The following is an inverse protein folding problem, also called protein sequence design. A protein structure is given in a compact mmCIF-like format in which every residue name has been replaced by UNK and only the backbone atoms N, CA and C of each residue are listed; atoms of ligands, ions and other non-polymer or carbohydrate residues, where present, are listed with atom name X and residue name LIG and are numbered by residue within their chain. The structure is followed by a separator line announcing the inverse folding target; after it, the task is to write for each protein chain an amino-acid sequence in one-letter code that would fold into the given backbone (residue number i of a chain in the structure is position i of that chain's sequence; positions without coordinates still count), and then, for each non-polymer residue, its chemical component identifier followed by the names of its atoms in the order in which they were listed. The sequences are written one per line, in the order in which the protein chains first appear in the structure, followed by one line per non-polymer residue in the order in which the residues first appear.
data_IF_577709995483
#
_entry.id   IF_577709995483
#
_cell.length_a   1.000
_cell.length_b   1.000
_cell.length_c   1.000
_cell.angle_alpha   90.00
_cell.angle_beta   90.00
_cell.angle_gamma   90.00
#
_symmetry.space_group_name_H-M   'P 1'
#
loop_
_entity.id
_entity.type
_entity.pdbx_description
1 polymer ?
#
# COMPACT_ATOMS: atom_id res chain seq x y z
N UNK A 1 -64.07 38.53 34.36
CA UNK A 1 -63.50 37.53 33.74
C UNK A 1 -62.57 37.18 32.19
N UNK A 2 -61.55 36.92 33.10
CA UNK A 2 -60.27 37.52 31.89
C UNK A 2 -59.50 35.86 32.17
N UNK A 3 -59.65 34.99 31.17
CA UNK A 3 -59.27 33.23 31.02
C UNK A 3 -57.56 33.63 30.15
N UNK A 4 -56.39 33.10 31.13
CA UNK A 4 -55.28 33.45 30.54
C UNK A 4 -54.92 32.10 29.71
N UNK A 5 -54.76 32.10 28.70
CA UNK A 5 -54.06 31.41 27.91
C UNK A 5 -52.17 30.19 28.18
N UNK A 6 -52.73 29.80 28.71
CA UNK A 6 -50.90 29.13 29.09
C UNK A 6 -50.31 28.55 27.28
N UNK A 7 -49.74 29.37 27.05
CA UNK A 7 -48.51 28.53 25.97
C UNK A 7 -47.68 27.65 26.22
N UNK A 8 -47.70 26.52 25.49
CA UNK A 8 -46.64 25.51 25.50
C UNK A 8 -45.31 26.03 25.22
N UNK A 9 -44.53 26.36 25.58
CA UNK A 9 -43.54 26.68 24.64
C UNK A 9 -42.81 25.02 24.56
N UNK A 10 -42.53 24.05 23.35
CA UNK A 10 -41.92 23.12 23.31
C UNK A 10 -40.76 23.36 22.87
N UNK A 11 -39.61 23.24 23.71
CA UNK A 11 -38.52 23.03 23.56
C UNK A 11 -37.52 22.11 22.73
N UNK A 12 -37.76 22.48 21.38
CA UNK A 12 -36.61 22.02 21.09
C UNK A 12 -35.43 21.20 20.74
N UNK A 13 -34.74 20.21 21.44
CA UNK A 13 -33.71 20.07 21.86
C UNK A 13 -32.94 19.55 20.78
N UNK A 14 -32.11 20.47 19.88
CA UNK A 14 -31.49 20.40 18.59
C UNK A 14 -30.45 19.56 19.25
N UNK A 15 -30.04 17.96 18.96
CA UNK A 15 -29.00 16.97 18.99
C UNK A 15 -28.01 17.47 18.12
N UNK A 16 -27.04 18.07 17.93
CA UNK A 16 -26.11 18.24 17.43
C UNK A 16 -25.46 17.11 17.02
N UNK A 17 -25.59 16.01 16.18
CA UNK A 17 -24.82 14.94 16.07
C UNK A 17 -23.10 15.48 15.26
N UNK A 18 -22.14 15.38 16.63
CA UNK A 18 -21.04 16.02 16.14
C UNK A 18 -19.88 14.36 15.40
N UNK A 19 -20.28 14.83 13.40
CA UNK A 19 -19.80 13.90 13.16
C UNK A 19 -18.53 13.73 13.37
N UNK A 20 -17.86 12.67 14.08
CA UNK A 20 -16.47 12.59 14.80
C UNK A 20 -15.75 12.04 13.44
N UNK A 21 -14.98 12.77 12.56
CA UNK A 21 -14.13 12.79 11.47
C UNK A 21 -13.42 11.22 11.60
N UNK A 22 -14.02 10.04 11.27
CA UNK A 22 -12.33 9.35 11.12
C UNK A 22 -11.01 9.63 10.11
N UNK A 23 -10.25 10.50 10.72
CA UNK A 23 -9.15 11.07 10.36
C UNK A 23 -8.05 9.36 9.93
N UNK A 24 -8.55 9.03 8.47
CA UNK A 24 -7.87 7.91 8.39
C UNK A 24 -6.22 8.54 8.41
N UNK A 25 -5.30 8.37 9.17
CA UNK A 25 -4.15 8.87 9.04
C UNK A 25 -3.15 8.02 7.63
N UNK A 26 -2.89 9.01 6.99
CA UNK A 26 -2.21 8.38 5.42
C UNK A 26 -0.94 8.01 5.78
N UNK A 27 -0.68 6.54 5.51
CA UNK A 27 0.59 5.67 5.97
C UNK A 27 1.11 6.16 4.59
N UNK A 28 2.67 6.95 4.90
CA UNK A 28 3.62 7.10 4.48
C UNK A 28 4.00 6.07 4.16
N UNK A 29 4.31 6.16 2.54
CA UNK A 29 4.78 4.82 1.55
C UNK A 29 6.27 4.89 2.01
N UNK A 30 7.17 3.94 2.58
CA UNK A 30 8.26 3.55 2.78
C UNK A 30 9.24 3.58 1.58
N UNK A 31 8.94 2.98 -0.03
CA UNK A 31 9.44 3.77 -1.19
C UNK A 31 9.57 4.81 -1.78
N UNK A 32 10.73 5.06 -2.24
CA UNK A 32 11.29 6.26 -3.01
C UNK A 32 11.06 5.41 -4.38
N UNK A 33 10.85 6.63 -4.95
CA UNK A 33 10.24 6.62 -6.71
C UNK A 33 10.10 5.02 -6.67
N UNK A 34 8.82 4.69 -6.16
CA UNK A 34 8.29 3.21 -7.22
C UNK A 34 7.45 3.28 -8.12
N UNK A 35 7.04 4.29 -8.84
CA UNK A 35 6.57 4.36 -9.87
C UNK A 35 7.14 4.99 -10.78
N UNK A 36 9.07 5.44 -10.52
CA UNK A 36 9.91 4.98 -11.25
C UNK A 36 9.81 6.43 -12.24
N UNK A 37 9.14 7.63 -11.83
CA UNK A 37 8.59 8.67 -12.24
C UNK A 37 10.02 9.99 -12.50
N UNK A 38 11.31 9.67 -11.75
CA UNK A 38 12.41 10.51 -12.03
C UNK A 38 12.81 10.12 -13.34
N UNK A 39 12.54 8.96 -13.74
CA UNK A 39 12.73 8.93 -15.23
C UNK A 39 14.30 8.02 -15.15
N UNK A 40 14.38 7.46 -13.54
CA UNK A 40 16.19 6.67 -13.25
C UNK A 40 15.53 5.65 -12.30
N UNK A 41 16.97 4.97 -11.56
CA UNK A 41 16.21 4.09 -10.76
C UNK A 41 17.08 4.71 -9.42
N UNK A 42 16.68 5.94 -9.36
CA UNK A 42 16.78 7.06 -7.81
C UNK A 42 16.37 6.16 -6.77
N UNK A 43 17.41 6.30 -5.76
CA UNK A 43 17.07 5.24 -4.65
C UNK A 43 16.92 4.04 -4.98
N UNK A 44 17.04 3.58 -5.70
CA UNK A 44 17.29 1.77 -5.91
C UNK A 44 18.66 1.74 -5.99
N UNK A 45 19.15 0.18 -5.79
CA UNK A 45 20.18 0.06 -5.95
C UNK A 45 19.94 -0.80 -7.32
N UNK A 46 21.03 -0.97 -8.78
CA UNK A 46 20.66 -1.80 -9.67
C UNK A 46 22.01 -3.04 -9.74
N UNK A 47 21.34 -4.11 -10.08
CA UNK A 47 22.57 -5.19 -10.38
C UNK A 47 21.83 -6.41 -11.44
N UNK A 48 22.73 -6.38 -12.50
CA UNK A 48 22.93 -7.03 -13.67
C UNK A 48 24.19 -6.99 -14.32
N UNK A 49 24.01 -7.88 -15.59
CA UNK A 49 24.71 -8.52 -16.32
C UNK A 49 25.06 -7.37 -17.41
N UNK A 50 25.25 -6.44 -17.94
CA UNK A 50 25.91 -5.99 -19.15
C UNK A 50 24.69 -5.56 -20.17
N UNK A 51 24.93 -4.29 -20.50
CA UNK A 51 24.46 -3.80 -21.69
C UNK A 51 23.46 -3.83 -22.03
N UNK A 52 21.84 -4.84 -22.03
CA UNK A 52 21.22 -4.90 -22.71
C UNK A 52 19.70 -5.07 -21.88
N UNK A 53 19.18 -3.54 -21.37
CA UNK A 53 18.05 -3.71 -20.68
C UNK A 53 17.33 -3.88 -19.49
N UNK A 54 18.11 -3.11 -18.38
CA UNK A 54 17.73 -2.81 -17.45
C UNK A 54 17.35 -1.26 -17.29
N UNK A 55 16.38 -0.74 -17.59
CA UNK A 55 16.48 0.69 -18.00
C UNK A 55 14.97 1.14 -17.17
N UNK A 56 14.45 3.00 -17.19
CA UNK A 56 13.11 3.44 -16.68
C UNK A 56 13.05 3.77 -18.38
N UNK A 57 11.98 3.50 -18.82
CA UNK A 57 11.30 3.97 -20.10
C UNK A 57 9.79 4.14 -20.37
N UNK A 58 10.08 5.22 -21.44
CA UNK A 58 8.59 5.99 -21.09
C UNK A 58 7.90 5.42 -22.45
N UNK A 59 8.11 4.55 -23.43
CA UNK A 59 7.84 4.56 -24.78
C UNK A 59 6.93 3.33 -24.74
N UNK A 60 6.65 2.33 -23.55
CA UNK A 60 5.38 1.55 -23.30
C UNK A 60 4.45 1.93 -22.43
N UNK A 61 3.31 1.85 -22.46
CA UNK A 61 2.50 1.95 -21.66
C UNK A 61 2.60 1.92 -20.16
N UNK A 62 3.24 2.73 -19.26
CA UNK A 62 2.99 2.53 -18.14
C UNK A 62 2.19 2.23 -17.38
N UNK A 63 1.85 1.55 -16.24
CA UNK A 63 0.60 1.35 -15.06
C UNK A 63 0.04 2.56 -14.84
N UNK A 64 1.01 3.15 -14.06
CA UNK A 64 0.87 4.97 -14.07
C UNK A 64 1.95 5.76 -14.53
N UNK A 65 1.37 6.90 -14.67
CA UNK A 65 2.62 7.90 -15.09
C UNK A 65 2.94 7.98 -15.77
N UNK A 66 4.02 8.65 -16.17
CA UNK A 66 4.88 8.65 -17.29
C UNK A 66 5.92 7.36 -17.60
N UNK A 67 6.58 6.65 -16.68
CA UNK A 67 7.31 5.82 -17.05
C UNK A 67 7.13 4.82 -15.61
N UNK A 68 8.01 3.59 -16.14
CA UNK A 68 7.96 2.32 -15.52
C UNK A 68 9.76 1.50 -15.44
N UNK A 69 9.94 0.33 -14.91
CA UNK A 69 11.04 -0.05 -15.05
C UNK A 69 10.64 -1.24 -15.71
N UNK A 70 11.89 -1.35 -16.48
CA UNK A 70 11.85 -2.76 -17.66
C UNK A 70 13.06 -3.37 -17.62
N UNK A 71 13.03 -4.94 -17.41
CA UNK A 71 13.71 -5.75 -17.33
C UNK A 71 14.25 -7.02 -18.68
N UNK A 72 15.10 -6.72 -18.98
CA UNK A 72 15.04 -7.79 -20.34
C UNK A 72 16.15 -8.42 -20.02
N UNK A 73 16.35 -9.94 -20.88
CA UNK A 73 17.68 -10.84 -21.06
C UNK A 73 18.51 -10.11 -19.61
N UNK A 74 18.75 -11.89 -19.47
CA UNK A 74 20.14 -11.82 -18.03
C UNK A 74 19.11 -11.88 -16.40
N UNK A 75 20.07 -12.15 -15.46
CA UNK A 75 19.78 -12.30 -14.24
C UNK A 75 20.07 -10.69 -13.80
N UNK A 76 18.75 -9.69 -13.39
CA UNK A 76 18.42 -8.14 -13.01
C UNK A 76 17.88 -8.64 -11.94
N UNK A 77 18.74 -7.48 -10.84
CA UNK A 77 17.97 -7.19 -9.61
C UNK A 77 17.95 -5.58 -9.48
N UNK A 78 16.50 -4.89 -8.69
CA UNK A 78 16.49 -4.05 -7.93
C UNK A 78 16.35 -4.05 -6.41
N UNK A 79 16.79 -3.56 -5.70
CA UNK A 79 17.09 -3.35 -4.39
C UNK A 79 16.77 -1.86 -3.27
N UNK A 80 15.61 -1.67 -2.51
CA UNK A 80 15.97 -0.54 -1.90
C UNK A 80 15.95 -1.27 -0.46
N UNK A 81 16.65 -0.55 0.46
CA UNK A 81 16.83 -0.75 2.11
C UNK A 81 16.20 0.29 2.45
N UNK A 82 15.11 -0.29 3.32
CA UNK A 82 13.76 0.25 4.10
C UNK A 82 14.30 0.53 5.44
N UNK A 83 13.38 2.02 6.03
CA UNK A 83 13.56 2.13 7.29
C UNK A 83 12.17 1.17 7.79
N UNK A 84 12.53 0.27 8.98
CA UNK A 84 11.35 -0.68 9.05
C UNK A 84 11.09 -0.32 10.38
N UNK A 85 10.18 -0.83 11.42
CA UNK A 85 10.15 -1.19 12.93
C UNK A 85 9.51 -3.15 13.11
N UNK A 86 11.17 -3.31 13.57
CA UNK A 86 10.73 -4.82 14.20
C UNK A 86 9.18 -5.20 14.59
N UNK A 87 8.96 -5.99 14.28
CA UNK A 87 7.74 -6.48 14.72
C UNK A 87 6.35 -5.66 13.96
N UNK A 88 6.81 -4.96 13.24
CA UNK A 88 5.30 -4.45 12.03
C UNK A 88 5.36 -5.51 11.35
N UNK A 89 4.32 -5.13 10.98
CA UNK A 89 3.20 -5.85 9.57
C UNK A 89 3.52 -4.55 8.48
N UNK A 90 3.72 -4.61 7.75
CA UNK A 90 4.01 -3.75 6.50
C UNK A 90 3.01 -4.74 5.31
N UNK A 91 2.29 -4.24 4.45
CA UNK A 91 2.04 -4.29 3.06
C UNK A 91 2.65 -3.46 2.26
N UNK A 92 3.27 -4.58 1.35
CA UNK A 92 3.65 -4.35 0.04
C UNK A 92 2.93 -4.81 -1.48
N UNK A 93 2.79 -3.44 -2.17
CA UNK A 93 2.47 -3.47 -3.39
C UNK A 93 3.02 -3.47 -4.29
N UNK A 94 2.56 -4.18 -5.51
CA UNK A 94 3.68 -3.44 -6.74
C UNK A 94 2.73 -3.82 -8.05
N UNK A 95 3.50 -3.51 -9.09
CA UNK A 95 2.20 -3.53 -10.82
C UNK A 95 3.25 -4.21 -11.44
N UNK A 96 2.94 -5.60 -12.00
CA UNK A 96 3.78 -6.16 -13.02
C UNK A 96 3.09 -6.93 -14.31
N UNK A 97 3.68 -6.70 -15.17
CA UNK A 97 3.48 -7.07 -16.54
C UNK A 97 4.28 -7.79 -17.38
N UNK A 98 4.58 -8.55 -18.18
CA UNK A 98 5.39 -9.68 -19.03
C UNK A 98 4.94 -9.51 -20.34
N UNK A 99 5.93 -9.19 -21.45
CA UNK A 99 6.44 -9.82 -22.56
C UNK A 99 6.99 -10.95 -22.84
N UNK A 100 6.45 -12.58 -22.91
CA UNK A 100 7.03 -13.43 -22.90
C UNK A 100 6.82 -13.87 -24.44
N UNK A 101 7.57 -14.35 -25.08
CA UNK A 101 8.09 -15.01 -26.41
C UNK A 101 8.14 -16.41 -26.59
N UNK A 102 7.43 -17.47 -27.33
CA UNK A 102 6.85 -18.48 -27.64
C UNK A 102 8.04 -19.16 -27.10
N UNK A 103 7.78 -19.88 -26.18
CA UNK A 103 9.14 -20.95 -25.77
C UNK A 103 10.11 -20.18 -24.71
N UNK A 104 9.67 -19.29 -24.54
CA UNK A 104 10.54 -18.52 -23.14
C UNK A 104 10.09 -19.24 -21.94
N UNK A 105 10.26 -19.01 -20.72
CA UNK A 105 10.25 -19.12 -19.09
C UNK A 105 10.61 -18.44 -18.53
N UNK A 106 10.87 -16.83 -18.79
CA UNK A 106 11.50 -15.87 -17.66
C UNK A 106 10.72 -16.16 -16.24
N UNK A 107 11.60 -16.06 -15.61
CA UNK A 107 11.10 -15.75 -13.82
C UNK A 107 11.32 -14.55 -13.59
N UNK A 108 10.23 -14.27 -11.79
CA UNK A 108 10.77 -12.76 -11.16
C UNK A 108 10.76 -13.64 -9.75
N UNK A 109 10.98 -13.11 -8.65
CA UNK A 109 11.18 -12.99 -6.94
C UNK A 109 11.32 -11.94 -6.77
N UNK A 110 10.67 -12.11 -5.52
CA UNK A 110 10.69 -10.77 -4.99
C UNK A 110 10.70 -10.81 -3.01
N UNK A 111 11.52 -10.76 -2.35
CA UNK A 111 12.35 -10.99 -1.37
C UNK A 111 12.41 -9.56 -0.36
N UNK A 112 11.67 -10.12 0.51
CA UNK A 112 11.35 -9.22 2.25
C UNK A 112 12.67 -9.64 3.09
N UNK A 113 13.56 -9.14 2.87
CA UNK A 113 14.84 -9.30 3.90
C UNK A 113 15.07 -10.49 3.26
N UNK A 114 15.59 -11.70 4.29
CA UNK A 114 16.49 -12.62 3.90
C UNK A 114 15.37 -13.69 3.78
N UNK A 115 13.63 -13.42 3.65
CA UNK A 115 12.67 -13.94 2.83
C UNK A 115 11.99 -14.02 1.52
N UNK A 116 12.41 -15.27 0.62
CA UNK A 116 11.25 -15.17 -0.38
C UNK A 116 10.05 -14.96 -0.24
N UNK A 117 9.22 -13.90 -0.66
CA UNK A 117 7.84 -13.33 -0.46
C UNK A 117 6.79 -14.07 -1.53
N UNK A 118 7.60 -14.10 -2.98
CA UNK A 118 6.87 -14.29 -4.32
C UNK A 118 7.88 -15.27 -4.96
N UNK A 119 7.50 -15.58 -5.62
CA UNK A 119 8.56 -16.79 -6.80
C UNK A 119 7.68 -17.30 -7.88
N UNK A 120 7.79 -17.03 -9.47
CA UNK A 120 6.92 -17.67 -10.25
C UNK A 120 7.64 -17.34 -11.53
N UNK A 121 6.87 -18.35 -12.72
CA UNK A 121 7.36 -18.32 -13.69
C UNK A 121 7.02 -18.27 -14.78
N UNK A 122 6.41 -17.70 -15.71
CA UNK A 122 5.46 -17.11 -17.17
C UNK A 122 5.79 -18.20 -18.18
N UNK A 123 4.83 -18.24 -18.74
CA UNK A 123 5.14 -19.06 -20.39
C UNK A 123 3.88 -18.14 -21.20
N UNK A 124 3.50 -17.50 -20.56
CA UNK A 124 2.93 -16.39 -21.82
C UNK A 124 2.78 -14.97 -21.54
N UNK A 125 2.55 -14.06 -22.42
CA UNK A 125 2.84 -12.56 -22.05
C UNK A 125 1.40 -12.26 -21.00
N UNK A 126 1.77 -11.60 -20.05
CA UNK A 126 0.35 -10.74 -19.59
C UNK A 126 0.87 -9.32 -19.17
N UNK A 127 -0.91 -8.57 -18.85
CA UNK A 127 -0.44 -6.92 -18.53
C UNK A 127 -0.64 -7.08 -17.56
N UNK A 128 -1.06 -5.73 -16.73
CA UNK A 128 -0.20 -5.22 -15.21
C UNK A 128 -1.39 -5.93 -14.63
N UNK A 129 -1.03 -6.62 -13.68
CA UNK A 129 -1.48 -7.56 -12.45
C UNK A 129 -0.89 -6.52 -10.98
N UNK A 130 -1.92 -6.43 -10.40
CA UNK A 130 -1.29 -5.81 -9.15
C UNK A 130 -0.66 -7.06 -7.77
N UNK A 131 -0.14 -7.26 -7.20
CA UNK A 131 0.57 -8.55 -6.50
C UNK A 131 0.63 -7.55 -4.92
N UNK A 132 -0.36 -8.31 -4.05
CA UNK A 132 -0.35 -7.46 -2.62
C UNK A 132 0.61 -9.08 -1.79
N UNK A 133 1.27 -8.10 -0.78
CA UNK A 133 1.47 -9.18 0.58
C UNK A 133 1.61 -8.27 2.21
N UNK A 134 1.40 -9.15 2.41
CA UNK A 134 1.47 -8.65 4.08
C UNK A 134 2.74 -9.52 4.93
N UNK A 135 3.70 -8.33 4.92
CA UNK A 135 4.78 -9.36 5.41
C UNK A 135 5.19 -8.30 6.75
N UNK A 136 6.12 -9.06 7.58
CA UNK A 136 6.39 -8.48 8.84
C UNK A 136 7.91 -7.72 8.87
N UNK A 137 8.11 -7.01 9.40
CA UNK A 137 9.67 -7.00 9.55
C UNK A 137 10.32 -7.33 10.82
N UNK A 138 11.88 -7.51 10.66
CA UNK A 138 12.33 -8.18 11.49
C UNK A 138 13.51 -7.70 12.02
N UNK A 139 14.00 -6.56 11.39
CA UNK A 139 14.94 -5.53 11.78
C UNK A 139 14.49 -3.86 11.39
N UNK A 140 15.64 -3.26 11.99
CA UNK A 140 15.03 -1.76 11.53
C UNK A 140 15.39 -1.18 10.53
N UNK A 141 16.54 -1.94 9.41
CA UNK A 141 16.06 -1.79 7.62
C UNK A 141 15.79 -3.29 7.50
N UNK A 142 15.31 -3.13 6.49
CA UNK A 142 14.91 -4.09 5.53
C UNK A 142 14.96 -4.35 4.18
N UNK A 143 15.54 -5.08 3.25
CA UNK A 143 15.80 -4.48 1.77
C UNK A 143 14.54 -5.32 1.46
N UNK A 144 14.19 -4.75 0.37
CA UNK A 144 13.01 -5.16 -0.71
C UNK A 144 13.63 -5.10 -1.80
N UNK A 145 14.04 -6.41 -2.37
CA UNK A 145 14.26 -6.71 -3.83
C UNK A 145 13.58 -7.48 -4.61
N UNK A 146 13.42 -7.18 -6.01
CA UNK A 146 13.16 -7.46 -7.10
C UNK A 146 14.60 -7.98 -7.80
N UNK A 147 14.06 -9.43 -8.04
CA UNK A 147 15.30 -10.38 -8.84
C UNK A 147 14.72 -10.86 -10.07
N UNK A 148 14.90 -10.72 -11.02
CA UNK A 148 14.23 -11.21 -12.86
C UNK A 148 15.36 -11.83 -13.51
N UNK A 149 15.18 -12.88 -13.90
CA UNK A 149 15.67 -14.12 -14.54
C UNK A 149 15.29 -14.24 -15.77
N UNK A 150 15.77 -14.11 -17.15
CA UNK A 150 15.13 -13.97 -18.30
C UNK A 150 16.21 -14.30 -19.49
N UNK A 151 15.42 -15.18 -20.60
CA UNK A 151 16.63 -15.46 -21.72
C UNK A 151 16.02 -14.41 -23.30
N UNK A 152 16.65 -13.70 -23.79
CA UNK A 152 16.38 -12.61 -24.71
C UNK A 152 15.47 -12.98 -25.87
N UNK A 153 15.20 -11.52 -25.61
CA UNK A 153 13.41 -11.25 -25.96
C UNK A 153 12.23 -11.30 -25.29
N UNK A 154 12.63 -12.08 -24.18
CA UNK A 154 11.41 -11.85 -22.85
C UNK A 154 11.68 -10.23 -21.97
N UNK A 155 10.62 -9.56 -21.30
CA UNK A 155 10.61 -8.43 -21.02
C UNK A 155 9.44 -8.75 -19.51
N UNK A 156 10.17 -7.88 -18.80
CA UNK A 156 9.25 -7.77 -17.51
C UNK A 156 9.34 -6.00 -17.62
N UNK A 157 7.94 -5.76 -16.89
CA UNK A 157 7.73 -4.48 -16.65
C UNK A 157 7.17 -4.40 -15.47
N UNK A 158 7.78 -3.01 -14.10
CA UNK A 158 7.73 -2.96 -13.33
C UNK A 158 7.34 -1.62 -12.83
N UNK A 159 6.06 -1.33 -11.91
CA UNK A 159 5.62 -0.13 -11.77
C UNK A 159 5.03 0.17 -10.44
N UNK A 160 4.40 1.47 -9.79
CA UNK A 160 4.28 1.43 -8.94
C UNK A 160 4.22 0.81 -7.58
N UNK A 161 5.58 0.32 -7.03
CA UNK A 161 5.94 -0.23 -6.43
C UNK A 161 5.47 0.73 -4.85
N UNK A 162 4.75 0.52 -3.53
CA UNK A 162 4.81 0.60 -2.68
C UNK A 162 4.81 -0.24 -1.23
N UNK A 163 5.22 0.21 -0.48
CA UNK A 163 5.48 -0.64 1.10
C UNK A 163 5.05 0.44 2.26
N UNK A 164 4.09 0.16 3.06
CA UNK A 164 3.30 0.98 3.85
C UNK A 164 2.95 -0.03 5.54
N UNK A 165 2.85 0.34 6.18
CA UNK A 165 2.54 0.00 7.37
C UNK A 165 1.20 -0.74 7.45
N UNK A 166 0.97 -1.86 7.71
CA UNK A 166 0.04 -2.15 7.52
C UNK A 166 -0.51 -1.60 9.14
N UNK A 167 -2.08 -1.11 9.26
CA UNK A 167 -3.26 -0.55 10.37
C UNK A 167 -2.82 -1.45 11.26
N UNK A 168 -2.66 -1.48 12.36
CA UNK A 168 -2.95 -1.54 13.53
C UNK A 168 -4.35 -1.01 13.97
N UNK A 169 -5.75 -1.24 13.74
CA UNK A 169 -6.96 -1.08 14.59
C UNK A 169 -6.44 -0.38 15.63
N UNK A 170 -6.38 0.90 15.99
CA UNK A 170 -6.30 1.67 17.20
C UNK A 170 -7.09 1.38 18.25
N UNK A 171 -6.62 0.41 19.15
CA UNK A 171 -7.43 0.33 20.05
C UNK A 171 -7.70 1.29 20.92
N UNK A 172 -7.30 2.67 20.91
CA UNK A 172 -7.60 3.77 21.71
C UNK A 172 -9.19 4.43 20.88
N UNK A 173 -9.20 4.55 19.52
CA UNK A 173 -10.73 5.20 18.97
C UNK A 173 -11.49 4.21 19.81
N UNK A 174 -11.32 2.83 19.37
CA UNK A 174 -12.38 1.95 20.13
C UNK A 174 -12.64 2.04 21.11
N UNK A 175 -11.89 2.32 22.29
CA UNK A 175 -11.95 2.47 23.56
C UNK A 175 -12.96 3.73 23.74
N UNK A 176 -12.58 4.75 23.43
CA UNK A 176 -13.10 6.25 22.91
C UNK A 176 -14.36 5.88 22.63
N UNK A 177 -14.66 5.75 21.46
CA UNK A 177 -15.64 5.24 21.31
C UNK A 177 -17.00 4.63 21.82
N UNK A 178 -16.50 3.39 22.67
CA UNK A 178 -17.10 2.64 24.05
C UNK A 178 -17.30 3.46 24.81
N UNK A 179 -16.49 4.16 25.49
CA UNK A 179 -16.67 5.30 26.70
C UNK A 179 -17.67 6.40 25.81
N UNK A 180 -17.77 6.81 25.16
CA UNK A 180 -18.72 7.83 24.58
C UNK A 180 -20.23 7.12 24.45
N UNK A 181 -19.86 6.19 24.05
CA UNK A 181 -21.21 5.13 24.12
C UNK A 181 -21.86 4.97 25.56
N UNK A 182 -21.27 4.21 26.46
CA UNK A 182 -21.74 4.50 28.05
C UNK A 182 -21.64 5.45 28.75
N UNK A 183 -21.43 6.33 28.47
CA UNK A 183 -21.53 8.00 28.94
C UNK A 183 -23.01 8.60 27.95
N UNK A 184 -22.86 8.31 27.50
CA UNK A 184 -24.33 8.54 26.44
C UNK A 184 -25.56 7.99 26.88
N UNK A 185 -25.64 6.29 27.13
CA UNK A 185 -26.57 5.59 27.86
C UNK A 185 -26.63 6.03 29.22
N UNK A 186 -25.60 5.84 30.25
CA UNK A 186 -25.49 6.87 31.42
C UNK A 186 -26.57 7.86 31.54
N UNK A 187 -26.32 9.40 30.61
CA UNK A 187 -26.77 10.32 30.34
C UNK A 187 -28.81 10.04 30.26
N UNK A 188 -28.74 8.67 29.08
CA UNK A 188 -30.25 8.95 28.91
C UNK A 188 -31.15 8.05 30.20
N UNK A 189 -30.83 7.11 30.80
CA UNK A 189 -30.76 6.62 31.87
C UNK A 189 -31.22 7.59 33.04
N UNK A 190 -30.36 8.47 32.99
CA UNK A 190 -30.71 9.75 33.86
C UNK A 190 -32.12 10.78 33.80
N UNK A 191 -32.00 10.63 32.48
CA UNK A 191 -32.80 11.77 31.73
C UNK A 191 -34.54 10.63 31.80
N UNK A 192 -34.38 9.53 31.56
CA UNK A 192 -35.57 8.79 32.07
C UNK A 192 -36.25 8.49 33.50
N UNK A 193 -35.49 8.72 34.54
CA UNK A 193 -35.82 8.20 36.36
C UNK A 193 -36.12 9.63 36.43
N UNK A 194 -35.92 11.09 35.91
CA UNK A 194 -36.68 12.14 36.18
C UNK A 194 -37.70 12.45 35.89
#
# INVERSE_FOLDING_TARGET
MATGKQGFYSTLALVSLLGLGITQSARANLITNGGFETGDFSGWTVFGTDNDVVGVQPFTSPHSGNFQALFASGDNSITQNLTTTPGSSDVITFWLAANVRQGGSPSVSVNWGDSSIFSDSFTSPFGYTEYTFTVNALSPATPLQFQFSSIFGNVFYLDDISVTRAGVPDGGSTVSLLGLALLGMAALRRKLRS
#
